data_IF_067814057631
#
_entry.id   IF_067814057631
#
_cell.length_a   1.000
_cell.length_b   1.000
_cell.length_c   1.000
_cell.angle_alpha   90.00
_cell.angle_beta   90.00
_cell.angle_gamma   90.00
#
_symmetry.space_group_name_H-M   'P 1'
#
loop_
_entity.id
_entity.type
_entity.pdbx_description
1 polymer ?
#
# COMPACT_ATOMS: atom_id res chain seq x y z
N UNK A 1 -11.61 10.40 -2.25
CA UNK A 1 -10.55 9.46 -3.20
C UNK A 1 -10.10 8.24 -1.28
N UNK A 2 -9.37 8.59 -0.48
CA UNK A 2 -9.00 7.25 0.63
C UNK A 2 -10.35 6.35 0.29
N UNK A 3 -11.26 6.60 0.60
CA UNK A 3 -12.33 4.89 0.64
C UNK A 3 -12.43 4.26 -1.08
N UNK A 4 -11.99 4.78 -2.00
CA UNK A 4 -11.86 4.44 -2.90
C UNK A 4 -10.67 3.68 -3.70
N UNK A 5 -9.52 4.30 -2.57
CA UNK A 5 -8.18 3.62 -2.94
C UNK A 5 -8.37 2.56 -1.82
N UNK A 6 -8.46 2.50 -1.06
CA UNK A 6 -8.45 0.97 0.13
C UNK A 6 -9.61 -0.19 -0.58
N UNK A 7 -10.79 0.55 -1.05
CA UNK A 7 -11.48 -0.82 -1.98
C UNK A 7 -10.82 -0.97 -3.11
N UNK A 8 -9.56 -0.19 -3.55
CA UNK A 8 -9.66 -1.04 -5.00
C UNK A 8 -7.99 -1.80 -4.32
N UNK A 9 -7.46 -1.26 -3.39
CA UNK A 9 -6.46 -1.93 -3.13
C UNK A 9 -6.47 -3.68 -2.16
N UNK A 10 -7.94 -3.57 -1.82
CA UNK A 10 -9.04 -4.50 -1.33
C UNK A 10 -8.97 -5.54 -2.49
N UNK A 11 -9.62 -4.83 -3.31
CA UNK A 11 -9.53 -6.13 -4.63
C UNK A 11 -8.51 -6.34 -5.49
N UNK A 12 -7.41 -5.63 -5.02
CA UNK A 12 -5.92 -6.24 -6.09
C UNK A 12 -6.07 -7.26 -4.78
N UNK A 13 -5.19 -6.98 -3.41
CA UNK A 13 -5.33 -7.93 -2.35
C UNK A 13 -6.06 -9.38 -2.68
N UNK A 14 -7.53 -9.60 -2.44
CA UNK A 14 -8.16 -10.16 -3.03
C UNK A 14 -7.79 -11.06 -4.93
N UNK A 15 -7.29 -10.63 -5.52
CA UNK A 15 -6.89 -11.26 -7.03
C UNK A 15 -5.44 -11.80 -6.81
N UNK A 16 -5.03 -11.30 -6.18
CA UNK A 16 -3.51 -11.93 -5.52
C UNK A 16 -3.59 -12.82 -4.78
N UNK A 17 -4.37 -13.39 -3.57
CA UNK A 17 -4.33 -14.35 -2.94
C UNK A 17 -5.19 -15.35 -3.71
N UNK A 18 -5.99 -15.23 -4.37
CA UNK A 18 -6.39 -16.63 -5.75
C UNK A 18 -5.98 -16.15 -7.32
N UNK A 19 -4.40 -16.05 -7.23
CA UNK A 19 -3.78 -15.96 -8.36
C UNK A 19 -2.52 -17.15 -8.18
N UNK A 20 -3.10 -18.19 -8.71
CA UNK A 20 -2.00 -19.34 -8.62
C UNK A 20 -0.55 -18.66 -9.26
N UNK A 21 -0.26 -18.04 -9.91
CA UNK A 21 0.65 -17.41 -10.43
C UNK A 21 1.70 -16.66 -8.99
N UNK A 22 0.76 -15.69 -8.45
CA UNK A 22 1.47 -14.91 -7.76
C UNK A 22 2.34 -16.17 -6.08
N UNK A 23 1.29 -17.47 -6.15
CA UNK A 23 1.41 -17.81 -4.86
C UNK A 23 2.60 -19.07 -5.63
N UNK A 24 3.20 -19.02 -6.64
CA UNK A 24 4.49 -19.67 -7.43
C UNK A 24 5.19 -19.03 -7.86
N UNK A 25 5.46 -17.80 -7.07
CA UNK A 25 6.15 -16.73 -7.89
C UNK A 25 7.11 -15.70 -6.43
N UNK A 26 8.13 -15.58 -6.23
CA UNK A 26 8.79 -14.74 -5.60
C UNK A 26 8.60 -13.13 -6.09
N UNK A 27 7.54 -12.47 -5.36
CA UNK A 27 7.44 -10.95 -6.67
C UNK A 27 8.50 -9.66 -5.46
N UNK A 28 9.80 -10.24 -5.84
CA UNK A 28 10.46 -8.86 -5.17
C UNK A 28 11.33 -7.52 -6.37
N UNK A 29 11.04 -7.05 -5.65
CA UNK A 29 11.62 -5.32 -6.51
C UNK A 29 10.71 -5.12 -7.20
N UNK A 30 9.19 -5.15 -6.97
CA UNK A 30 8.04 -4.51 -7.38
C UNK A 30 7.21 -3.65 -6.58
N UNK A 31 6.50 -2.77 -7.18
CA UNK A 31 6.08 -1.94 -6.53
C UNK A 31 4.34 -1.35 -6.64
N UNK A 32 3.68 -0.83 -6.04
CA UNK A 32 2.59 -0.52 -6.48
C UNK A 32 2.37 1.23 -6.85
N UNK A 33 2.02 1.44 -8.17
CA UNK A 33 1.70 2.71 -8.47
C UNK A 33 0.09 2.88 -8.32
N UNK A 34 0.06 3.66 -7.69
CA UNK A 34 -0.86 5.05 -6.92
C UNK A 34 -1.08 5.83 -7.89
N UNK A 35 -2.39 6.29 -8.38
CA UNK A 35 -2.54 7.55 -9.28
C UNK A 35 -3.80 7.40 -9.19
N UNK A 36 -4.22 8.93 -8.64
CA UNK A 36 -5.80 9.74 -8.66
C UNK A 36 -5.61 11.17 -9.03
N UNK A 37 -7.08 11.78 -9.30
CA UNK A 37 -7.24 13.04 -9.57
C UNK A 37 -8.87 12.57 -9.11
N UNK A 38 -9.37 14.16 -8.75
CA UNK A 38 -10.49 14.52 -8.58
C UNK A 38 -11.59 13.46 -8.75
N UNK A 39 -11.88 12.92 -9.82
CA UNK A 39 -12.41 11.79 -10.19
C UNK A 39 -12.64 10.30 -10.15
N UNK A 40 -11.32 10.01 -9.99
CA UNK A 40 -10.64 8.66 -10.99
C UNK A 40 -9.62 8.50 -9.60
N UNK A 41 -9.65 6.73 -9.07
CA UNK A 41 -8.76 6.28 -8.26
C UNK A 41 -7.96 4.94 -9.06
N UNK A 42 -6.78 5.05 -9.11
CA UNK A 42 -6.04 3.64 -9.61
C UNK A 42 -4.90 3.12 -9.09
N UNK A 43 -4.72 2.14 -9.34
CA UNK A 43 -3.77 1.23 -8.48
C UNK A 43 -3.39 -0.36 -9.63
N UNK A 44 -1.89 0.12 -9.63
CA UNK A 44 -1.73 -1.22 -10.24
C UNK A 44 -0.22 -1.35 -10.08
N UNK A 45 0.67 -3.05 -9.97
CA UNK A 45 1.69 -3.77 -9.79
C UNK A 45 2.91 -3.64 -11.18
N UNK A 46 3.60 -2.84 -10.61
CA UNK A 46 4.69 -2.96 -11.59
C UNK A 46 6.00 -3.57 -11.12
N UNK A 47 6.66 -3.34 -12.12
CA UNK A 47 8.20 -3.86 -11.89
C UNK A 47 7.97 -5.54 -11.78
N UNK A 48 7.90 -6.60 -12.37
CA UNK A 48 8.26 -7.68 -12.31
C UNK A 48 9.34 -8.35 -12.71
N UNK A 49 10.30 -7.61 -13.33
CA UNK A 49 11.75 -8.26 -13.38
C UNK A 49 12.34 -8.86 -13.05
N UNK A 50 12.58 -8.69 -11.68
CA UNK A 50 12.73 -10.15 -11.15
C UNK A 50 11.96 -11.20 -9.92
N UNK A 51 10.37 -11.23 -10.75
CA UNK A 51 9.84 -11.77 -9.96
C UNK A 51 10.38 -13.71 -10.75
N UNK A 52 10.45 -14.07 -9.54
CA UNK A 52 11.10 -15.80 -10.53
C UNK A 52 9.83 -16.52 -9.84
N UNK A 53 9.72 -17.84 -10.72
CA UNK A 53 8.97 -18.70 -10.30
C UNK A 53 10.26 -19.50 -8.37
N UNK A 54 9.12 -20.28 -7.71
CA UNK A 54 9.65 -21.09 -6.60
C UNK A 54 9.83 -22.36 -6.59
N UNK A 55 10.38 -23.28 -6.46
CA UNK A 55 10.63 -24.79 -6.69
C UNK A 55 8.82 -25.16 -6.68
N UNK A 56 8.89 -26.65 -7.84
CA UNK A 56 7.28 -26.79 -7.81
C UNK A 56 6.73 -27.52 -6.51
N UNK A 57 6.93 -27.99 -5.80
CA UNK A 57 6.37 -28.12 -5.06
C UNK A 57 6.20 -27.15 -3.18
N UNK A 58 6.80 -25.67 -3.56
CA UNK A 58 6.72 -24.61 -2.57
C UNK A 58 5.35 -23.79 -3.10
N UNK A 59 4.98 -23.11 -2.40
CA UNK A 59 4.19 -22.05 -2.64
C UNK A 59 4.31 -21.04 -1.17
N UNK A 60 4.29 -20.18 -1.91
CA UNK A 60 4.48 -18.56 -0.73
C UNK A 60 3.03 -18.14 -0.88
N UNK A 61 2.74 -17.45 0.41
CA UNK A 61 1.70 -16.50 1.09
C UNK A 61 1.84 -14.92 0.84
N UNK A 62 3.10 -14.66 0.85
CA UNK A 62 4.00 -13.63 1.28
C UNK A 62 3.15 -12.91 2.54
N UNK A 63 3.09 -13.55 3.16
CA UNK A 63 2.85 -12.86 4.70
C UNK A 63 3.83 -13.24 5.70
N UNK A 64 4.06 -14.52 5.42
CA UNK A 64 5.30 -15.07 6.50
C UNK A 64 6.78 -14.46 6.11
N UNK A 65 7.08 -14.15 8.14
CA UNK A 65 8.59 -13.57 7.36
C UNK A 65 9.67 -14.25 7.18
N UNK A 66 10.07 -13.91 6.38
CA UNK A 66 11.44 -14.57 5.17
C UNK A 66 12.04 -14.96 6.10
N UNK A 67 12.86 -16.53 6.02
CA UNK A 67 13.74 -16.93 5.81
C UNK A 67 14.53 -17.52 5.08
N UNK A 68 16.23 -17.84 5.43
CA UNK A 68 16.33 -19.11 4.27
C UNK A 68 16.19 -20.19 3.53
N UNK A 69 15.83 -20.35 2.22
CA UNK A 69 15.31 -21.25 1.54
C UNK A 69 13.70 -21.02 1.78
N UNK A 70 12.69 -20.23 2.43
CA UNK A 70 11.18 -20.57 2.31
C UNK A 70 10.76 -19.65 0.89
N UNK A 71 11.40 -18.61 0.20
CA UNK A 71 11.31 -17.92 -0.72
C UNK A 71 10.02 -16.61 -0.44
N UNK A 72 9.83 -16.30 0.87
CA UNK A 72 8.67 -15.66 1.54
C UNK A 72 9.29 -13.98 1.47
N UNK A 73 8.57 -12.99 0.99
CA UNK A 73 9.26 -11.79 0.59
C UNK A 73 8.44 -10.96 1.39
N UNK A 74 7.16 -10.72 1.71
CA UNK A 74 6.00 -10.50 2.45
C UNK A 74 5.40 -9.27 1.64
N UNK A 75 5.12 -10.00 0.70
CA UNK A 75 4.42 -8.61 -0.53
C UNK A 75 2.93 -8.25 -0.03
N UNK A 76 2.06 -9.41 0.67
CA UNK A 76 1.05 -9.04 0.84
C UNK A 76 0.51 -9.01 2.72
N UNK A 77 1.94 -9.27 3.07
CA UNK A 77 1.91 -8.06 4.29
C UNK A 77 2.15 -6.86 4.32
N UNK A 78 3.42 -6.35 3.13
CA UNK A 78 3.26 -5.31 3.54
C UNK A 78 1.72 -4.43 2.66
N UNK A 79 1.39 -4.96 1.80
CA UNK A 79 -0.03 -4.47 1.29
C UNK A 79 -1.25 -4.27 2.62
N UNK A 80 -1.24 -5.67 3.24
CA UNK A 80 -2.05 -5.44 4.89
C UNK A 80 -1.81 -4.11 5.82
N UNK A 81 -0.59 -3.87 5.96
CA UNK A 81 -0.38 -2.57 6.11
C UNK A 81 -0.70 -1.40 5.93
N UNK A 82 -0.26 -1.28 4.66
CA UNK A 82 -0.54 -0.39 4.10
C UNK A 82 -2.44 0.11 3.68
N UNK A 83 -3.12 -1.04 3.76
CA UNK A 83 -4.51 -0.95 3.62
C UNK A 83 -4.93 -0.15 5.20
N UNK A 84 -4.32 -1.09 6.13
CA UNK A 84 -4.35 -1.13 7.32
C UNK A 84 -4.20 0.75 7.80
N UNK A 85 -2.95 1.27 7.04
CA UNK A 85 -2.73 2.59 7.27
C UNK A 85 -3.60 3.78 7.16
N UNK A 86 -3.96 3.10 5.88
CA UNK A 86 -4.74 4.16 5.05
C UNK A 86 -5.98 4.25 5.50
N UNK A 87 -6.70 3.18 6.27
CA UNK A 87 -7.68 3.16 6.88
C UNK A 87 -7.88 3.77 7.82
N UNK A 88 -6.86 3.87 8.89
CA UNK A 88 -6.16 4.74 10.20
C UNK A 88 -6.19 6.46 9.86
N UNK A 89 -5.96 6.88 8.86
CA UNK A 89 -5.44 7.98 8.35
C UNK A 89 -6.75 8.65 8.42
N UNK A 90 -7.50 9.74 9.62
CA UNK A 90 -8.14 10.19 9.75
C UNK A 90 -7.55 11.82 9.05
N UNK A 91 -8.68 12.10 8.36
CA UNK A 91 -8.68 13.32 7.84
C UNK A 91 -9.69 14.33 8.38
N UNK A 92 -8.86 14.58 10.03
CA UNK A 92 -9.53 15.47 10.89
C UNK A 92 -8.40 16.50 10.62
N UNK A 93 -9.15 17.54 9.59
CA UNK A 93 -8.48 18.73 9.37
C UNK A 93 -9.33 19.31 10.58
N UNK A 94 -8.07 19.41 12.24
CA UNK A 94 -7.86 20.61 12.57
C UNK A 94 -7.49 21.62 11.77
N UNK A 95 -7.92 22.42 10.97
CA UNK A 95 -7.75 23.96 10.85
C UNK A 95 -6.90 24.60 12.16
N UNK A 96 -5.29 24.84 12.15
CA UNK A 96 -4.95 25.38 12.87
C UNK A 96 -5.19 26.81 12.64
N UNK A 97 -6.29 27.11 13.14
CA UNK A 97 -6.23 28.43 13.38
C UNK A 97 -4.83 29.49 13.49
N UNK A 98 -4.49 30.35 12.67
CA UNK A 98 -3.76 31.08 12.68
C UNK A 98 -3.48 31.52 14.50
N UNK A 99 -2.08 31.67 15.34
CA UNK A 99 -2.81 32.33 16.43
C UNK A 99 -2.69 33.87 16.26
N UNK A 100 -3.92 33.97 17.11
CA UNK A 100 -4.44 35.05 17.11
C UNK A 100 -3.35 36.45 17.01
N UNK A 101 -3.42 37.24 15.85
CA UNK A 101 -1.99 37.62 15.83
C UNK A 101 -2.63 39.54 16.52
N UNK A 102 -2.34 39.58 17.63
CA UNK A 102 -2.45 40.95 18.27
C UNK A 102 -1.95 42.28 17.55
N UNK A 103 -2.43 43.14 17.27
CA UNK A 103 -2.20 44.57 16.45
C UNK A 103 -0.72 45.11 17.49
N UNK A 104 0.29 45.20 16.88
CA UNK A 104 1.14 46.01 17.67
C UNK A 104 0.54 47.35 17.38
N UNK A 105 -0.27 48.05 18.71
CA UNK A 105 -0.67 49.03 18.79
C UNK A 105 0.81 49.97 18.81
N UNK A 106 0.65 51.50 17.33
CA UNK A 106 1.62 52.54 17.51
C UNK A 106 1.34 53.33 18.55
N UNK A 107 2.22 53.20 19.68
CA UNK A 107 2.32 54.08 20.87
C UNK A 107 3.06 55.27 19.95
N UNK A 108 2.01 56.55 19.88
CA UNK A 108 2.44 57.83 19.18
C UNK A 108 3.21 58.12 20.45
#
# INVERSE_FOLDING_TARGET
VRQRLVARLNDIRTKLETSKYFRQHEVVGSSLLLMYDDSKVGAWLIDFAKTRPVPENLTVNHRSTWSPGNHEEGFLFGLDQLIRVLEQVNTGAEERSPPPTTPLALTS
#
